data_IF_836424027437
#
_entry.id   IF_836424027437
#
_cell.length_a   1.000
_cell.length_b   1.000
_cell.length_c   1.000
_cell.angle_alpha   90.00
_cell.angle_beta   90.00
_cell.angle_gamma   90.00
#
_symmetry.space_group_name_H-M   'P 1'
#
loop_
_entity.id
_entity.type
_entity.pdbx_description
1 polymer ?
#
# COMPACT_ATOMS: atom_id res chain seq x y z
N UNK A 1 -5.26 16.39 0.17
CA UNK A 1 -4.95 14.38 0.34
C UNK A 1 -5.08 14.34 1.80
N UNK A 2 -5.64 12.95 2.17
CA UNK A 2 -5.63 12.57 3.42
C UNK A 2 -4.20 12.08 3.96
N UNK A 3 -3.26 12.11 4.63
CA UNK A 3 -2.45 11.40 5.19
C UNK A 3 -2.48 10.92 6.23
N UNK A 4 -2.35 9.36 6.45
CA UNK A 4 -2.05 8.60 7.74
C UNK A 4 -0.65 8.79 8.28
N UNK A 5 -0.24 8.11 9.60
CA UNK A 5 1.00 8.29 9.74
C UNK A 5 2.02 6.93 9.15
N UNK A 6 0.86 5.82 8.89
CA UNK A 6 1.68 4.61 8.02
C UNK A 6 0.74 3.91 7.61
N UNK A 7 1.01 3.01 6.68
CA UNK A 7 0.73 1.70 6.13
C UNK A 7 -0.52 1.10 7.31
N UNK A 8 -0.36 0.67 8.46
CA UNK A 8 -0.95 0.58 8.90
C UNK A 8 -2.12 1.16 9.50
N UNK A 9 -2.19 2.35 10.00
CA UNK A 9 -2.95 3.55 10.26
C UNK A 9 -3.95 3.79 9.03
N UNK A 10 -3.20 3.60 7.68
CA UNK A 10 -4.05 3.58 6.61
C UNK A 10 -5.32 2.69 6.55
N UNK A 11 -4.54 1.28 6.94
CA UNK A 11 -5.68 0.50 5.99
C UNK A 11 -6.41 -0.10 7.60
N UNK A 12 -5.92 0.80 9.02
CA UNK A 12 -7.32 0.37 9.68
C UNK A 12 -8.16 1.60 9.46
N UNK A 13 -7.89 3.00 9.37
CA UNK A 13 -9.16 4.16 8.92
C UNK A 13 -9.29 3.88 7.61
N UNK A 14 -8.79 3.47 6.24
CA UNK A 14 -9.30 3.13 5.04
C UNK A 14 -9.72 1.78 4.43
N UNK A 15 -11.13 1.21 4.93
CA UNK A 15 -11.83 0.34 4.16
C UNK A 15 -11.14 -0.08 2.75
N UNK A 16 -11.40 0.77 2.38
CA UNK A 16 -11.03 1.02 0.58
C UNK A 16 -9.27 0.56 0.40
N UNK A 17 -8.14 1.30 0.76
CA UNK A 17 -7.52 0.93 1.16
C UNK A 17 -7.06 -0.40 1.45
N UNK A 18 -7.57 -1.08 2.44
CA UNK A 18 -7.49 -2.50 3.06
C UNK A 18 -7.93 -3.42 1.51
N UNK A 19 -8.89 -3.49 1.48
CA UNK A 19 -9.15 -3.74 0.07
C UNK A 19 -8.55 -4.33 -1.03
N UNK A 20 -8.25 -3.11 -1.18
CA UNK A 20 -6.68 -3.41 -2.41
C UNK A 20 -5.77 -3.66 -2.01
N UNK A 21 -5.28 -3.37 -1.23
CA UNK A 21 -3.99 -4.16 -0.24
C UNK A 21 -4.40 -5.76 -0.25
N UNK A 22 -5.38 -5.96 0.13
CA UNK A 22 -5.56 -7.67 -0.17
C UNK A 22 -5.54 -8.15 -1.06
N UNK A 23 -6.34 -7.22 -2.44
CA UNK A 23 -6.04 -7.82 -3.50
C UNK A 23 -4.65 -7.93 -4.34
N UNK A 24 -3.17 -7.48 -3.29
CA UNK A 24 -1.94 -7.43 -4.18
C UNK A 24 -1.06 -9.01 -3.87
N UNK A 25 -0.71 -9.26 -5.01
CA UNK A 25 0.34 -10.46 -4.48
C UNK A 25 0.92 -10.77 -3.32
N UNK A 26 1.17 -11.60 -2.55
CA UNK A 26 2.31 -11.94 -1.16
C UNK A 26 3.22 -11.12 -1.77
N UNK A 27 4.03 -11.12 -2.37
CA UNK A 27 5.57 -10.38 -2.46
C UNK A 27 5.22 -8.72 -2.83
N UNK A 28 4.25 -8.16 -3.32
CA UNK A 28 3.90 -7.14 -3.06
C UNK A 28 3.29 -6.65 -1.86
N UNK A 29 2.69 -7.06 -1.04
CA UNK A 29 2.29 -7.03 -0.02
C UNK A 29 3.21 -6.64 0.64
N UNK A 30 4.63 -7.35 0.83
CA UNK A 30 5.13 -7.79 1.70
C UNK A 30 6.16 -6.66 1.58
N UNK A 31 7.00 -5.99 0.08
CA UNK A 31 7.48 -4.81 -0.09
C UNK A 31 6.88 -3.93 0.01
N UNK A 32 5.42 -4.03 0.45
CA UNK A 32 4.82 -2.53 0.88
C UNK A 32 4.90 -2.38 2.13
N UNK A 33 4.92 -3.64 2.73
CA UNK A 33 5.39 -3.68 4.50
C UNK A 33 6.56 -3.38 4.81
N UNK A 34 7.62 -3.45 3.68
CA UNK A 34 9.10 -3.37 4.40
C UNK A 34 9.39 -1.43 4.58
N UNK A 35 8.15 -1.06 3.77
CA UNK A 35 7.81 0.31 3.44
C UNK A 35 6.94 1.28 3.86
N UNK A 36 6.23 0.44 5.34
CA UNK A 36 5.37 0.92 6.02
C UNK A 36 5.25 2.36 6.38
N UNK A 37 6.12 2.51 7.09
CA UNK A 37 6.60 4.09 7.14
C UNK A 37 6.23 5.47 6.16
N UNK A 38 6.85 4.77 4.87
CA UNK A 38 6.56 5.90 3.47
C UNK A 38 5.20 5.28 2.86
N UNK A 39 4.21 4.52 2.82
CA UNK A 39 3.03 4.50 2.34
C UNK A 39 1.77 4.91 3.11
N UNK A 40 1.77 6.02 3.39
CA UNK A 40 0.69 7.05 4.28
C UNK A 40 -0.42 7.18 3.58
N UNK A 41 -0.71 6.74 2.21
CA UNK A 41 -1.91 7.33 1.59
C UNK A 41 -2.27 6.25 0.64
N UNK A 42 -3.93 6.62 -0.30
CA UNK A 42 -4.59 5.60 -0.97
C UNK A 42 -3.30 6.06 -1.91
N UNK A 43 -3.30 7.00 -2.85
CA UNK A 43 -2.33 7.34 -3.18
C UNK A 43 -0.56 6.82 -3.92
N UNK A 44 -0.23 6.77 -2.26
CA UNK A 44 0.99 6.24 -1.95
C UNK A 44 1.41 4.59 -2.13
N UNK A 45 0.21 3.93 -1.62
CA UNK A 45 -0.67 2.70 -1.76
C UNK A 45 -0.53 2.24 -3.28
N UNK A 46 -1.48 2.92 -4.10
CA UNK A 46 -1.31 2.55 -5.50
C UNK A 46 -0.21 2.74 -6.31
N UNK A 47 0.48 3.75 -6.02
CA UNK A 47 1.63 4.20 -6.54
C UNK A 47 2.80 3.05 -6.56
N UNK A 48 2.85 2.89 -5.25
CA UNK A 48 4.18 1.62 -4.97
C UNK A 48 3.76 0.66 -5.84
N UNK A 49 2.28 0.07 -5.25
CA UNK A 49 1.81 -1.13 -5.73
C UNK A 49 2.08 -1.20 -7.35
N UNK A 50 1.93 -0.53 -8.14
CA UNK A 50 2.08 -0.11 -9.48
C UNK A 50 3.82 -0.43 -9.91
N UNK A 51 4.60 0.08 -9.18
CA UNK A 51 6.13 0.24 -9.57
C UNK A 51 6.58 -1.01 -8.91
N UNK A 52 5.77 -1.75 -8.52
CA UNK A 52 6.34 -3.10 -8.08
C UNK A 52 5.64 -4.31 -9.00
N UNK A 53 4.46 -4.11 -9.47
CA UNK A 53 3.74 -5.37 -10.42
C UNK A 53 4.27 -4.93 -12.09
N UNK A 54 4.86 -3.72 -12.38
CA UNK A 54 5.36 -3.38 -13.54
C UNK A 54 7.18 -3.97 -13.38
N UNK A 55 7.64 -4.22 -12.06
CA UNK A 55 9.38 -4.40 -11.90
C UNK A 55 9.05 -6.27 -11.95
N UNK A 56 8.17 -6.76 -11.58
CA UNK A 56 8.19 -8.17 -12.01
C UNK A 56 7.66 -8.79 -13.21
N UNK A 57 8.26 -7.97 -14.23
CA UNK A 57 7.82 -8.45 -15.61
C UNK A 57 9.19 -8.53 -16.56
#
# INVERSE_FOLDING_TARGET
>A
MQKYQDLHTLLDKSPAAKSFFNTLPDYVRESICQRADHVNSMASLKDYAQNLLRGDG
#
